data_IF_025531471944
#
_entry.id   IF_025531471944
#
_cell.length_a   1.000
_cell.length_b   1.000
_cell.length_c   1.000
_cell.angle_alpha   90.00
_cell.angle_beta   90.00
_cell.angle_gamma   90.00
#
_symmetry.space_group_name_H-M   'P 1'
#
loop_
_entity.id
_entity.type
_entity.pdbx_description
1 polymer ?
#
# COMPACT_ATOMS: atom_id res chain seq x y z
N UNK A 1 -47.41 -75.41 20.48
CA UNK A 1 -47.18 -73.43 20.26
C UNK A 1 -46.25 -73.12 20.20
N UNK A 2 -45.45 -73.11 19.04
CA UNK A 2 -43.87 -72.62 18.94
C UNK A 2 -44.45 -71.09 18.01
N UNK A 3 -44.02 -70.29 18.96
CA UNK A 3 -43.94 -68.21 18.52
C UNK A 3 -42.92 -68.55 17.48
N UNK A 4 -42.88 -68.07 15.95
CA UNK A 4 -41.69 -67.88 15.14
C UNK A 4 -41.72 -66.24 15.47
N UNK A 5 -40.64 -65.87 15.91
CA UNK A 5 -39.88 -63.86 15.95
C UNK A 5 -39.50 -64.18 14.46
N UNK A 6 -40.32 -63.02 13.75
CA UNK A 6 -39.79 -62.31 12.92
C UNK A 6 -38.60 -61.25 13.05
N UNK A 7 -37.28 -61.14 12.22
CA UNK A 7 -36.40 -60.20 12.81
C UNK A 7 -36.37 -58.88 11.55
N UNK A 8 -37.27 -58.12 11.52
CA UNK A 8 -36.66 -57.17 10.28
C UNK A 8 -35.40 -57.30 9.91
N UNK A 9 -35.21 -57.24 8.81
CA UNK A 9 -33.90 -56.89 7.94
C UNK A 9 -34.27 -55.82 7.76
N UNK A 10 -33.06 -54.51 8.42
CA UNK A 10 -32.55 -52.86 8.01
C UNK A 10 -31.60 -53.64 6.35
N UNK A 11 -32.64 -52.78 5.19
CA UNK A 11 -31.86 -52.93 4.08
C UNK A 11 -30.55 -51.45 4.35
N UNK A 12 -29.83 -51.39 5.33
CA UNK A 12 -28.70 -50.46 5.08
C UNK A 12 -28.59 -49.96 3.86
N UNK A 13 -29.28 -48.99 2.82
CA UNK A 13 -29.01 -47.90 1.95
C UNK A 13 -27.40 -47.61 2.17
N UNK A 14 -26.57 -48.02 1.42
CA UNK A 14 -25.68 -47.42 0.94
C UNK A 14 -25.61 -46.32 -0.08
N UNK A 15 -25.37 -45.33 0.41
CA UNK A 15 -24.92 -44.07 0.23
C UNK A 15 -23.52 -44.29 -0.52
N UNK A 16 -23.36 -43.97 -1.66
CA UNK A 16 -22.07 -43.59 -2.35
C UNK A 16 -21.77 -42.43 -1.53
N UNK A 17 -20.13 -42.43 -1.29
CA UNK A 17 -19.77 -41.03 -0.88
C UNK A 17 -19.71 -39.56 -1.69
N UNK A 18 -20.29 -38.81 -1.23
CA UNK A 18 -19.93 -37.74 -2.09
C UNK A 18 -18.86 -36.96 -2.34
N UNK A 19 -18.88 -36.52 -3.91
CA UNK A 19 -17.44 -36.22 -4.80
C UNK A 19 -17.14 -35.64 -3.50
N UNK A 20 -15.42 -35.86 -3.44
CA UNK A 20 -14.68 -35.03 -3.04
C UNK A 20 -14.16 -33.89 -3.59
N UNK A 21 -14.25 -32.69 -3.57
CA UNK A 21 -13.93 -32.02 -4.89
C UNK A 21 -12.97 -31.39 -4.30
N UNK A 22 -11.80 -32.03 -4.65
CA UNK A 22 -10.59 -31.49 -4.44
C UNK A 22 -10.23 -29.86 -4.69
N UNK A 23 -10.40 -29.26 -4.02
CA UNK A 23 -10.05 -27.57 -4.27
C UNK A 23 -8.29 -27.26 -5.06
N UNK A 24 -9.06 -26.75 -6.35
CA UNK A 24 -8.24 -26.33 -7.23
C UNK A 24 -6.40 -25.90 -6.28
N UNK A 25 -5.46 -26.28 -6.94
CA UNK A 25 -4.27 -25.51 -6.08
C UNK A 25 -4.41 -24.24 -6.04
N UNK A 26 -4.06 -23.43 -4.97
CA UNK A 26 -4.00 -22.18 -5.18
C UNK A 26 -2.58 -21.59 -6.29
N UNK A 27 -3.17 -20.40 -6.91
CA UNK A 27 -1.85 -20.03 -7.31
C UNK A 27 -1.17 -19.12 -7.30
N UNK A 28 0.08 -19.13 -7.10
CA UNK A 28 0.80 -18.69 -6.63
C UNK A 28 1.52 -17.42 -6.99
N UNK A 29 1.64 -16.40 -6.21
CA UNK A 29 1.55 -14.86 -6.69
C UNK A 29 2.38 -13.87 -5.64
N UNK A 30 3.20 -13.49 -6.25
CA UNK A 30 4.34 -12.14 -5.50
C UNK A 30 3.69 -11.03 -5.45
N UNK A 31 3.94 -10.42 -4.35
CA UNK A 31 3.14 -8.90 -4.56
C UNK A 31 4.20 -8.47 -3.71
N UNK A 32 4.74 -6.79 -3.84
CA UNK A 32 6.19 -6.32 -3.20
C UNK A 32 5.36 -4.94 -2.50
N UNK A 33 5.68 -4.79 -1.37
CA UNK A 33 5.50 -3.74 -0.56
C UNK A 33 6.72 -2.74 -0.37
N UNK A 34 6.68 -1.66 -0.24
CA UNK A 34 8.02 -0.77 -0.07
C UNK A 34 8.34 -0.68 1.79
N UNK A 35 7.39 -0.60 2.79
CA UNK A 35 7.86 -0.02 3.88
C UNK A 35 6.73 -0.98 4.80
N UNK A 36 6.67 -1.20 6.07
CA UNK A 36 5.52 -1.24 6.88
C UNK A 36 5.29 0.23 7.53
N UNK A 37 4.00 -0.06 7.03
CA UNK A 37 3.04 0.92 7.30
C UNK A 37 1.74 1.05 7.03
N UNK A 38 0.60 1.53 7.41
CA UNK A 38 -0.54 1.78 7.40
C UNK A 38 -0.53 2.02 5.26
N UNK A 39 0.50 2.41 4.65
CA UNK A 39 0.19 2.56 3.53
C UNK A 39 -0.14 1.51 2.45
N UNK A 40 0.15 0.45 3.46
CA UNK A 40 0.00 -0.78 2.95
C UNK A 40 -1.24 -1.91 3.15
N UNK A 41 -2.20 -1.48 4.05
CA UNK A 41 -3.01 -2.00 4.34
C UNK A 41 -4.06 -3.08 3.70
N UNK A 42 -4.18 -2.45 2.73
CA UNK A 42 -4.85 -3.13 1.71
C UNK A 42 -4.39 -4.83 1.24
N UNK A 43 -2.80 -4.66 1.37
CA UNK A 43 -2.59 -5.84 1.22
C UNK A 43 -2.21 -6.58 2.75
N UNK A 44 -2.50 -6.37 3.79
CA UNK A 44 -2.10 -6.77 5.19
C UNK A 44 -3.68 -7.59 4.99
N UNK A 45 -4.81 -6.55 4.77
CA UNK A 45 -6.05 -6.75 5.11
C UNK A 45 -6.47 -8.22 4.15
N UNK A 46 -6.12 -8.16 2.92
CA UNK A 46 -6.32 -9.13 1.60
C UNK A 46 -5.26 -10.53 2.45
N UNK A 47 -4.42 -10.57 2.79
CA UNK A 47 -3.61 -11.51 3.34
C UNK A 47 -4.43 -12.33 4.59
N UNK A 48 -4.85 -11.06 5.89
CA UNK A 48 -5.43 -11.51 6.82
C UNK A 48 -6.63 -11.91 7.09
N UNK A 49 -7.45 -11.70 6.30
CA UNK A 49 -8.84 -11.85 5.77
C UNK A 49 -9.07 -12.99 4.86
N UNK A 50 -8.21 -13.63 4.58
CA UNK A 50 -8.13 -14.26 3.23
C UNK A 50 -8.73 -14.13 1.65
N UNK A 51 -8.79 -13.12 1.76
CA UNK A 51 -9.43 -12.87 0.40
C UNK A 51 -8.55 -12.58 -0.85
N UNK A 52 -7.84 -13.23 -1.07
CA UNK A 52 -6.15 -13.74 -1.32
C UNK A 52 -6.66 -15.24 -2.16
N UNK A 53 -6.90 -16.08 -0.92
CA UNK A 53 -7.56 -17.50 -0.76
C UNK A 53 -8.60 -17.54 -1.52
N UNK A 54 -9.62 -16.91 -0.77
CA UNK A 54 -11.09 -17.07 -1.47
C UNK A 54 -10.91 -16.51 -3.07
N UNK A 55 -9.94 -16.08 -3.65
CA UNK A 55 -9.72 -15.82 -5.09
C UNK A 55 -8.80 -17.05 -6.00
N UNK A 56 -8.48 -17.99 -4.79
CA UNK A 56 -7.61 -18.89 -5.48
C UNK A 56 -6.05 -18.58 -5.32
N UNK A 57 -5.79 -17.99 -4.75
CA UNK A 57 -4.37 -17.25 -4.73
C UNK A 57 -3.60 -17.55 -3.01
N UNK A 58 -2.01 -17.71 -3.90
CA UNK A 58 -1.33 -18.59 -2.50
C UNK A 58 -0.13 -16.85 -2.76
N UNK A 59 -1.13 -15.79 -1.87
CA UNK A 59 -0.15 -14.51 -1.98
C UNK A 59 1.09 -14.16 -1.16
N UNK A 60 2.26 -14.33 -1.65
CA UNK A 60 3.68 -13.62 -1.01
C UNK A 60 3.62 -12.05 -1.18
N UNK A 61 3.57 -11.70 0.34
CA UNK A 61 3.76 -10.26 0.45
C UNK A 61 5.27 -9.85 0.74
N UNK A 62 6.13 -8.99 -0.39
CA UNK A 62 7.33 -8.90 -0.43
C UNK A 62 7.81 -7.73 0.01
N UNK A 63 8.83 -7.33 1.16
CA UNK A 63 9.18 -6.18 1.05
C UNK A 63 10.29 -5.50 0.94
N UNK A 64 10.30 -4.75 -0.42
CA UNK A 64 11.01 -4.44 -0.92
C UNK A 64 11.76 -2.91 -1.60
N UNK A 65 12.59 -2.44 -1.47
CA UNK A 65 12.47 -0.61 -2.15
C UNK A 65 12.11 -0.65 -3.34
N UNK A 66 11.16 0.50 -3.45
CA UNK A 66 10.60 0.34 -5.17
C UNK A 66 11.52 0.15 -6.10
N UNK A 67 12.57 1.05 -6.23
CA UNK A 67 13.57 0.58 -7.75
C UNK A 67 13.71 -0.87 -7.59
N UNK A 68 14.24 -1.76 -6.63
CA UNK A 68 14.24 -3.22 -6.92
C UNK A 68 12.82 -3.59 -7.28
N UNK A 69 11.81 -3.29 -6.65
CA UNK A 69 10.28 -3.54 -6.69
C UNK A 69 10.05 -3.61 -8.48
N UNK A 70 10.75 -2.09 -8.86
CA UNK A 70 10.39 -1.87 -10.59
C UNK A 70 11.51 -3.07 -11.63
N UNK A 71 12.70 -3.38 -11.24
CA UNK A 71 13.32 -4.37 -11.89
C UNK A 71 12.90 -5.49 -11.85
N UNK A 72 12.61 -5.96 -10.48
CA UNK A 72 12.39 -7.32 -9.96
C UNK A 72 10.33 -7.60 -11.28
N UNK A 73 9.76 -6.62 -11.04
CA UNK A 73 7.97 -7.02 -11.96
C UNK A 73 8.85 -6.75 -13.48
N UNK A 74 9.58 -6.01 -14.32
CA UNK A 74 10.16 -6.10 -15.32
C UNK A 74 10.98 -7.34 -15.98
N UNK A 75 11.85 -7.82 -15.24
CA UNK A 75 12.17 -9.19 -15.21
C UNK A 75 10.86 -10.81 -14.71
N UNK A 76 9.94 -10.00 -14.10
CA UNK A 76 9.15 -11.13 -14.19
C UNK A 76 8.75 -12.01 -12.69
N UNK A 77 9.81 -11.63 -11.75
CA UNK A 77 9.68 -12.63 -10.42
C UNK A 77 8.78 -11.79 -9.68
N UNK A 78 8.24 -10.85 -9.95
CA UNK A 78 6.87 -10.40 -9.08
C UNK A 78 5.86 -10.09 -10.19
N UNK A 79 4.86 -10.23 -9.97
CA UNK A 79 3.43 -10.15 -10.41
C UNK A 79 2.95 -8.86 -9.97
N UNK A 80 3.13 -8.19 -9.08
CA UNK A 80 2.40 -6.66 -9.05
C UNK A 80 3.10 -6.25 -7.59
N UNK A 81 2.68 -4.54 -8.26
CA UNK A 81 3.63 -3.34 -7.30
C UNK A 81 2.41 -2.59 -6.54
N UNK A 82 2.90 -2.82 -5.18
CA UNK A 82 1.76 -2.01 -4.40
C UNK A 82 2.23 -0.46 -4.10
N UNK A 83 3.37 -0.36 -4.26
CA UNK A 83 4.03 1.81 -3.99
C UNK A 83 3.98 1.62 -5.60
N UNK A 84 2.97 2.14 -6.05
CA UNK A 84 2.76 2.44 -7.47
C UNK A 84 3.05 4.06 -7.98
N UNK A 85 3.49 4.94 -7.03
CA UNK A 85 3.51 6.23 -6.86
C UNK A 85 5.38 6.20 -7.78
N UNK A 86 6.30 5.28 -6.91
CA UNK A 86 7.53 4.91 -7.67
C UNK A 86 7.67 4.47 -9.06
N UNK A 87 6.42 3.44 -9.02
CA UNK A 87 6.04 2.52 -10.31
C UNK A 87 5.76 3.85 -11.54
N UNK A 88 4.90 4.75 -11.06
CA UNK A 88 4.38 5.75 -12.12
C UNK A 88 5.60 6.69 -12.75
N UNK A 89 6.84 6.90 -11.61
CA UNK A 89 7.78 7.71 -12.38
C UNK A 89 9.22 6.99 -13.06
N UNK A 90 9.05 5.60 -13.11
CA UNK A 90 9.63 5.26 -14.06
C UNK A 90 8.95 4.41 -15.31
N UNK A 91 7.50 4.96 -15.50
CA UNK A 91 7.10 4.78 -16.93
C UNK A 91 7.64 5.82 -17.70
N UNK A 92 7.77 7.40 -18.00
CA UNK A 92 8.73 8.10 -18.97
C UNK A 92 9.69 7.53 -19.38
N UNK A 93 10.55 6.99 -17.90
CA UNK A 93 11.78 5.81 -18.71
C UNK A 93 11.91 4.82 -19.55
N UNK A 94 10.35 3.90 -20.11
CA UNK A 94 10.05 3.25 -20.63
C UNK A 94 9.59 1.95 -19.81
N UNK A 95 9.65 1.93 -18.07
CA UNK A 95 9.10 1.17 -17.26
C UNK A 95 7.37 0.57 -18.42
N UNK A 96 7.14 -0.62 -18.66
CA UNK A 96 5.97 -1.28 -19.29
C UNK A 96 4.98 -1.21 -18.05
N UNK A 97 4.30 0.24 -17.47
CA UNK A 97 3.90 -0.58 -16.01
C UNK A 97 2.34 0.27 -16.01
N UNK A 98 1.02 -0.54 -15.72
CA UNK A 98 0.07 0.15 -15.60
C UNK A 98 -0.87 0.26 -14.23
N UNK A 99 -1.41 1.20 -13.37
CA UNK A 99 -1.72 1.07 -12.68
C UNK A 99 -3.54 0.76 -12.59
N UNK A 100 -3.97 -0.20 -11.85
CA UNK A 100 -5.26 -0.76 -11.92
C UNK A 100 -5.73 0.08 -10.70
N UNK A 101 -5.60 0.08 -9.75
CA UNK A 101 -5.79 0.97 -8.73
C UNK A 101 -5.30 1.75 -7.83
N UNK A 102 -5.81 2.52 -7.05
CA UNK A 102 -5.03 3.75 -6.25
C UNK A 102 -6.10 3.24 -4.81
N UNK A 103 -5.43 2.92 -3.48
CA UNK A 103 -5.37 2.65 -2.61
C UNK A 103 -5.35 3.93 -1.70
N UNK A 104 -4.43 4.46 -1.95
CA UNK A 104 -3.99 5.83 -1.15
C UNK A 104 -4.13 6.86 -2.33
N UNK A 105 -4.82 8.22 -2.06
CA UNK A 105 -5.11 9.01 -2.44
C UNK A 105 -4.63 10.40 -2.24
N UNK A 106 -4.00 10.60 -1.06
CA UNK A 106 -3.28 11.82 -0.15
C UNK A 106 -2.10 11.09 0.55
N UNK A 107 -0.49 11.98 1.43
CA UNK A 107 0.08 11.24 1.20
C UNK A 107 0.31 10.93 2.78
N UNK A 108 0.29 10.16 3.13
CA UNK A 108 0.03 9.66 4.71
C UNK A 108 1.72 10.06 5.10
N UNK A 109 2.41 10.86 5.08
CA UNK A 109 3.82 11.03 5.85
C UNK A 109 3.77 12.57 6.27
N UNK A 110 4.37 12.58 7.30
CA UNK A 110 4.78 13.34 8.14
C UNK A 110 6.14 13.80 8.01
N UNK A 111 6.64 15.22 8.61
CA UNK A 111 7.77 15.21 8.48
C UNK A 111 8.37 15.67 10.12
N UNK A 112 9.00 14.42 10.93
CA UNK A 112 9.58 14.85 12.08
C UNK A 112 10.98 15.33 12.04
N UNK A 113 10.74 15.47 13.24
CA UNK A 113 12.31 15.94 14.06
C UNK A 113 12.92 15.54 15.29
N UNK A 114 14.09 15.32 15.51
CA UNK A 114 14.59 15.40 17.02
C UNK A 114 14.17 16.44 18.06
N UNK A 115 14.53 15.83 19.12
CA UNK A 115 13.22 17.35 20.02
C UNK A 115 14.31 18.71 20.00
N UNK A 116 14.71 18.77 20.21
CA UNK A 116 15.76 19.78 20.27
C UNK A 116 15.76 21.15 18.45
N UNK A 117 15.03 20.34 18.07
CA UNK A 117 15.02 21.08 16.38
C UNK A 117 13.53 21.45 16.30
N UNK A 118 12.80 22.23 16.66
CA UNK A 118 11.47 22.91 17.06
C UNK A 118 10.91 23.29 15.54
N UNK A 119 11.70 23.77 14.88
CA UNK A 119 11.13 24.59 13.64
C UNK A 119 11.54 24.08 12.05
N UNK A 120 10.87 24.51 11.12
CA UNK A 120 11.27 24.09 9.91
C UNK A 120 12.85 24.85 9.39
N UNK A 121 13.08 25.72 10.22
CA UNK A 121 14.45 26.48 9.81
C UNK A 121 15.64 26.04 10.92
N UNK A 122 15.50 24.97 12.13
CA UNK A 122 16.55 24.62 12.72
C UNK A 122 17.17 23.29 11.88
N UNK A 123 15.92 22.72 10.96
CA UNK A 123 16.65 21.72 9.83
C UNK A 123 17.27 22.17 8.94
N UNK A 124 18.34 23.91 8.18
CA UNK A 124 18.99 23.92 7.99
C UNK A 124 20.91 22.94 8.31
N UNK A 125 21.76 21.87 7.22
CA UNK A 125 22.17 21.55 7.83
C UNK A 125 22.56 20.05 8.40
N UNK A 126 20.98 19.50 7.99
CA UNK A 126 20.57 18.41 8.94
C UNK A 126 20.64 17.49 8.30
N UNK A 127 20.84 15.76 8.67
CA UNK A 127 20.40 15.17 7.57
C UNK A 127 19.34 14.39 7.60
N UNK A 128 18.53 14.51 6.95
CA UNK A 128 17.07 13.94 5.99
C UNK A 128 17.18 12.63 5.91
N UNK A 129 16.73 11.01 6.69
CA UNK A 129 15.69 10.02 5.68
C UNK A 129 15.13 10.12 4.85
N UNK A 130 15.22 8.97 4.25
CA UNK A 130 13.93 8.69 2.96
C UNK A 130 14.68 6.68 3.05
N UNK A 131 13.16 6.07 2.22
CA UNK A 131 13.14 4.87 1.88
C UNK A 131 13.60 4.79 0.74
N UNK A 132 13.40 5.93 -0.43
CA UNK A 132 14.17 5.59 -1.33
C UNK A 132 13.85 7.06 -2.50
N UNK A 133 15.29 7.78 -2.83
CA UNK A 133 15.58 8.73 -3.28
C UNK A 133 14.50 8.80 -4.88
N UNK A 134 13.56 10.19 -4.53
CA UNK A 134 12.82 10.11 -5.92
C UNK A 134 11.38 9.09 -5.18
N UNK A 135 11.52 8.37 -4.64
CA UNK A 135 10.20 7.86 -4.15
C UNK A 135 9.02 8.71 -3.76
N UNK A 136 7.69 8.26 -3.41
CA UNK A 136 6.29 8.60 -2.85
C UNK A 136 6.79 9.61 -1.37
N UNK A 137 7.52 8.83 -0.53
CA UNK A 137 7.86 9.40 0.63
C UNK A 137 9.06 10.77 0.62
N UNK A 138 10.05 10.74 -0.26
CA UNK A 138 10.97 11.73 -0.35
C UNK A 138 10.27 12.66 -1.06
N UNK A 139 9.67 12.60 -1.96
CA UNK A 139 8.82 13.85 -2.67
C UNK A 139 7.83 14.43 -1.54
N UNK A 140 7.07 13.62 -0.90
CA UNK A 140 6.33 14.36 -0.10
C UNK A 140 7.57 15.44 0.83
N UNK A 141 8.46 14.63 1.61
CA UNK A 141 9.51 15.48 2.40
C UNK A 141 9.71 16.97 1.62
N UNK A 142 10.44 16.78 0.45
CA UNK A 142 10.98 17.48 -0.67
C UNK A 142 9.66 18.92 -0.91
N UNK A 143 8.63 18.15 -0.99
CA UNK A 143 7.46 19.50 -0.97
C UNK A 143 7.11 20.11 0.29
N UNK A 144 6.80 19.57 1.25
CA UNK A 144 6.93 19.94 2.75
C UNK A 144 8.11 21.28 2.99
N UNK A 145 9.38 20.75 2.84
CA UNK A 145 10.55 21.50 3.19
C UNK A 145 10.47 22.92 2.39
N UNK A 146 9.91 22.73 0.96
CA UNK A 146 10.01 23.75 -0.24
C UNK A 146 9.15 24.77 0.30
N UNK A 147 7.76 24.33 0.63
CA UNK A 147 6.73 25.50 0.93
C UNK A 147 6.93 25.65 2.57
N UNK A 148 7.68 25.36 3.64
CA UNK A 148 8.22 26.25 4.44
C UNK A 148 9.49 27.11 4.18
N UNK A 149 9.83 26.97 2.69
CA UNK A 149 10.53 28.28 2.13
C UNK A 149 12.27 27.33 2.20
N UNK A 150 12.71 26.60 2.78
CA UNK A 150 13.71 25.63 2.42
C UNK A 150 14.17 25.41 1.06
N UNK A 151 15.07 25.54 0.73
CA UNK A 151 16.06 24.85 -0.51
C UNK A 151 16.42 23.26 0.18
N UNK A 152 15.49 22.23 0.03
CA UNK A 152 15.94 20.56 0.19
C UNK A 152 17.58 20.36 -0.17
N UNK A 153 17.79 20.70 -1.62
CA UNK A 153 19.42 20.19 -1.97
C UNK A 153 20.18 21.14 -1.97
N UNK A 154 19.94 22.32 -1.37
CA UNK A 154 21.32 23.01 -0.41
C UNK A 154 21.16 23.11 1.21
N UNK A 155 19.62 23.10 1.89
CA UNK A 155 20.16 23.43 3.01
C UNK A 155 19.88 21.67 4.05
N UNK A 156 19.49 21.12 3.40
CA UNK A 156 19.19 19.39 4.05
C UNK A 156 20.51 18.26 3.12
N UNK A 157 20.85 17.48 4.35
CA UNK A 157 21.39 16.10 3.19
C UNK A 157 20.52 15.02 3.36
N UNK A 158 20.22 14.61 2.18
CA UNK A 158 19.45 13.72 2.23
C UNK A 158 19.92 12.11 1.94
N UNK A 159 19.81 11.17 3.03
CA UNK A 159 20.09 9.93 2.82
C UNK A 159 19.24 8.83 2.62
N UNK A 160 19.75 7.17 2.23
CA UNK A 160 18.76 6.28 2.53
C UNK A 160 18.90 6.20 3.83
N UNK A 161 17.52 6.34 4.53
CA UNK A 161 17.44 5.62 6.32
C UNK A 161 16.93 5.05 6.28
N UNK A 162 16.80 4.02 5.27
CA UNK A 162 15.97 2.30 5.18
C UNK A 162 14.24 2.27 5.33
N UNK A 163 13.83 1.65 5.67
CA UNK A 163 12.21 1.53 5.69
C UNK A 163 11.92 2.91 7.13
N UNK A 164 10.69 2.75 7.35
CA UNK A 164 9.60 3.59 8.21
C UNK A 164 10.12 3.26 9.91
N UNK A 165 10.27 2.22 9.94
CA UNK A 165 10.49 2.11 11.15
C UNK A 165 12.01 1.93 11.86
N UNK A 166 12.51 1.59 10.32
CA UNK A 166 14.36 1.93 10.67
C UNK A 166 14.67 3.50 10.40
N UNK A 167 14.16 4.39 10.32
CA UNK A 167 14.29 5.92 10.39
C UNK A 167 13.62 6.01 11.46
N UNK A 168 13.11 5.42 12.44
CA UNK A 168 12.69 6.19 13.45
C UNK A 168 13.69 5.79 14.64
N UNK A 169 14.16 4.46 14.67
CA UNK A 169 15.60 4.19 15.25
C UNK A 169 16.40 4.90 14.42
N UNK A 170 17.15 5.35 13.59
CA UNK A 170 18.01 6.57 12.82
C UNK A 170 17.53 7.81 13.86
N UNK A 171 16.28 8.31 14.03
CA UNK A 171 16.18 9.58 14.55
C UNK A 171 16.38 9.44 16.27
N UNK A 172 15.95 8.06 16.74
CA UNK A 172 16.48 8.19 18.01
C UNK A 172 17.89 8.12 18.63
N UNK A 173 18.60 7.18 17.81
CA UNK A 173 19.93 7.18 17.90
C UNK A 173 20.59 8.56 17.42
N UNK A 174 20.35 9.26 16.93
CA UNK A 174 20.58 10.58 16.36
C UNK A 174 21.40 10.39 14.70
N UNK A 175 21.73 8.93 13.82
CA UNK A 175 21.93 8.29 12.78
C UNK A 175 21.43 9.81 11.44
N UNK A 176 20.21 10.04 11.53
CA UNK A 176 19.62 11.30 10.74
C UNK A 176 18.63 12.28 12.15
N UNK A 177 18.31 12.99 11.68
CA UNK A 177 18.40 14.59 12.35
C UNK A 177 16.45 14.78 11.86
N UNK A 178 16.21 14.30 11.17
CA UNK A 178 14.86 14.63 10.39
C UNK A 178 14.55 13.54 9.27
N UNK A 179 13.21 13.12 9.67
CA UNK A 179 12.83 11.31 9.51
C UNK A 179 11.27 11.84 8.50
N UNK A 180 10.66 11.06 7.71
CA UNK A 180 9.39 11.63 7.00
C UNK A 180 8.69 10.41 7.29
N UNK A 181 8.08 10.32 8.43
CA UNK A 181 7.33 9.15 8.94
C UNK A 181 5.85 9.01 8.59
N UNK A 182 5.54 7.89 8.71
CA UNK A 182 4.06 7.24 8.06
C UNK A 182 3.42 6.56 9.81
N UNK A 183 2.60 6.68 9.84
CA UNK A 183 1.54 6.04 11.21
C UNK A 183 1.99 4.86 10.79
N UNK A 184 2.22 3.78 11.62
CA UNK A 184 2.57 3.93 13.12
C UNK A 184 3.45 4.75 13.90
N UNK A 185 4.70 5.00 13.22
CA UNK A 185 6.29 5.69 13.28
C UNK A 185 5.67 7.13 13.56
N UNK A 186 5.28 7.48 13.32
CA UNK A 186 4.72 8.99 13.51
C UNK A 186 4.19 9.28 15.17
N UNK A 187 3.17 8.52 15.39
CA UNK A 187 2.46 8.46 16.69
C UNK A 187 3.78 8.38 17.96
N UNK A 188 4.38 6.94 17.13
CA UNK A 188 5.66 6.30 18.28
C UNK A 188 6.48 7.70 18.32
N UNK A 189 7.09 7.96 17.45
CA UNK A 189 7.75 8.91 17.61
C UNK A 189 7.72 10.39 18.70
N UNK A 190 6.05 10.62 18.38
CA UNK A 190 5.31 12.29 18.79
C UNK A 190 5.52 11.28 20.76
N UNK A 191 4.85 10.33 20.89
CA UNK A 191 4.79 10.01 22.04
C UNK A 191 5.13 9.57 22.85
N UNK A 192 6.34 8.44 22.34
CA UNK A 192 7.09 7.71 23.25
C UNK A 192 8.60 8.40 23.36
N UNK A 193 9.12 8.86 22.42
CA UNK A 193 10.28 9.66 21.97
C UNK A 193 10.30 11.16 21.96
N UNK A 194 9.54 11.67 22.29
CA UNK A 194 8.74 12.86 22.25
C UNK A 194 9.44 13.81 21.42
N UNK A 195 9.52 13.20 20.00
CA UNK A 195 9.70 14.37 18.60
C UNK A 195 8.55 14.96 18.14
N UNK A 196 9.19 15.88 17.51
CA UNK A 196 8.80 16.90 16.97
C UNK A 196 7.80 16.93 15.69
N UNK A 197 6.61 16.96 15.57
CA UNK A 197 5.89 17.10 13.89
C UNK A 197 5.76 17.98 13.45
N UNK A 198 6.50 18.79 12.59
CA UNK A 198 6.90 19.75 11.97
C UNK A 198 5.63 19.71 10.49
N UNK A 199 5.07 18.96 10.09
CA UNK A 199 4.56 19.05 9.10
C UNK A 199 3.93 17.69 8.72
N UNK A 200 2.34 18.10 8.27
CA UNK A 200 1.63 16.88 7.29
C UNK A 200 1.83 16.62 6.02
N UNK A 201 2.35 16.29 5.33
CA UNK A 201 1.72 15.99 3.91
C UNK A 201 0.27 15.50 3.60
N UNK A 202 -0.40 14.65 4.57
CA UNK A 202 -1.93 14.92 4.32
C UNK A 202 -2.53 15.83 4.21
N UNK A 203 -2.17 16.57 4.92
CA UNK A 203 -2.93 18.07 4.70
C UNK A 203 -2.92 18.70 4.04
N UNK A 204 -1.86 18.95 2.82
CA UNK A 204 -1.11 19.48 2.18
C UNK A 204 -1.58 19.87 1.00
N UNK A 205 -1.49 18.15 0.12
CA UNK A 205 -1.47 18.32 -1.44
C UNK A 205 -2.07 16.72 -1.44
N UNK A 206 -2.49 16.63 -2.39
CA UNK A 206 -2.46 15.41 -2.68
C UNK A 206 -1.97 14.35 -3.68
N UNK A 207 -1.65 12.99 -3.74
CA UNK A 207 -1.12 12.42 -4.16
C UNK A 207 -1.33 10.61 -4.47
N UNK A 208 -0.81 10.50 -5.72
CA UNK A 208 -0.99 9.02 -5.76
C UNK A 208 0.40 8.35 -4.98
N UNK A 209 -0.31 7.21 -4.25
CA UNK A 209 0.93 6.47 -3.71
C UNK A 209 0.92 5.30 -3.46
N UNK A 210 -0.32 4.70 -3.26
CA UNK A 210 -0.09 3.22 -2.91
C UNK A 210 -1.44 2.69 -3.91
N UNK A 211 -1.26 1.48 -4.13
CA UNK A 211 -2.22 0.06 -4.74
C UNK A 211 -1.79 -0.49 -5.73
N UNK A 212 -2.33 -0.76 -6.70
CA UNK A 212 -1.68 -2.10 -7.82
C UNK A 212 -1.53 -1.59 -8.93
N UNK A 213 -0.21 -1.66 -9.12
CA UNK A 213 0.65 -1.85 -10.57
C UNK A 213 0.99 -2.89 -11.13
N UNK A 214 1.31 -3.37 -12.50
CA UNK A 214 1.03 -4.33 -13.02
C UNK A 214 2.00 -4.50 -14.26
N UNK A 215 2.53 -5.31 -14.92
CA UNK A 215 2.98 -5.23 -16.46
C UNK A 215 2.03 -5.07 -17.57
N UNK A 216 1.88 -3.99 -18.37
CA UNK A 216 1.14 -3.96 -19.34
C UNK A 216 1.25 -5.78 -20.27
N UNK A 217 1.78 -6.33 -19.94
CA UNK A 217 1.73 -7.87 -20.80
C UNK A 217 1.06 -8.85 -20.06
N UNK A 218 1.00 -8.71 -18.93
CA UNK A 218 0.20 -9.91 -17.80
C UNK A 218 -1.33 -8.82 -17.86
N UNK A 219 -1.54 -7.55 -18.52
CA UNK A 219 -2.95 -7.32 -18.50
C UNK A 219 -3.52 -8.04 -19.85
N UNK A 220 -2.63 -8.47 -20.99
CA UNK A 220 -3.10 -8.88 -21.73
C UNK A 220 -2.95 -10.26 -21.97
N UNK A 221 -2.16 -11.17 -21.38
CA UNK A 221 -1.69 -12.48 -21.41
C UNK A 221 -2.30 -13.52 -19.93
N UNK A 222 -3.09 -12.64 -18.95
CA UNK A 222 -3.12 -13.12 -17.86
C UNK A 222 -3.96 -12.12 -16.92
N UNK A 223 -4.97 -11.94 -17.68
CA UNK A 223 -6.34 -11.17 -17.30
C UNK A 223 -6.90 -11.43 -15.94
N UNK A 224 -7.16 -12.81 -16.31
CA UNK A 224 -7.70 -13.35 -15.23
C UNK A 224 -7.02 -13.69 -13.92
N UNK A 225 -5.99 -13.40 -13.88
CA UNK A 225 -5.03 -13.97 -12.27
C UNK A 225 -4.60 -12.27 -11.91
N UNK A 226 -4.77 -11.00 -13.02
CA UNK A 226 -5.08 -9.78 -12.56
C UNK A 226 -6.34 -9.37 -12.30
N UNK A 227 -7.53 -9.58 -12.57
CA UNK A 227 -8.39 -9.80 -12.05
C UNK A 227 -8.64 -10.28 -10.72
N UNK A 228 -8.31 -11.28 -10.38
CA UNK A 228 -8.54 -12.35 -9.38
C UNK A 228 -7.46 -11.19 -8.02
N UNK A 229 -6.28 -10.63 -8.25
CA UNK A 229 -5.47 -9.69 -7.62
C UNK A 229 -6.31 -8.57 -7.20
N UNK A 230 -7.16 -7.70 -8.13
CA UNK A 230 -7.35 -6.16 -8.20
C UNK A 230 -9.08 -7.31 -7.57
N UNK A 231 -9.82 -8.38 -7.08
CA UNK A 231 -10.71 -8.27 -6.23
C UNK A 231 -10.51 -8.64 -4.90
N UNK A 232 -9.34 -8.92 -5.13
CA UNK A 232 -8.87 -9.54 -3.71
C UNK A 232 -8.51 -8.37 -2.61
N UNK A 233 -7.57 -7.26 -3.38
CA UNK A 233 -7.90 -6.26 -2.61
C UNK A 233 -8.74 -5.05 -2.91
N UNK A 234 -9.64 -4.87 -4.12
CA UNK A 234 -11.26 -4.76 -3.65
C UNK A 234 -11.82 -5.01 -2.57
N UNK A 235 -12.10 -6.16 -2.32
CA UNK A 235 -12.22 -6.97 -1.22
C UNK A 235 -11.78 -5.98 0.39
N UNK A 236 -10.61 -6.15 0.34
CA UNK A 236 -10.04 -5.28 1.49
C UNK A 236 -9.84 -4.16 2.03
N UNK A 237 -10.23 -3.56 0.70
CA UNK A 237 -10.41 -1.92 0.58
C UNK A 237 -11.69 -1.41 1.24
N UNK A 238 -12.65 -2.47 1.16
CA UNK A 238 -13.95 -2.31 1.59
C UNK A 238 -13.62 -2.47 2.84
N UNK A 239 -13.43 -3.71 3.38
CA UNK A 239 -13.19 -4.27 4.72
C UNK A 239 -12.26 -2.92 5.42
N UNK A 240 -11.85 -2.35 4.86
CA UNK A 240 -10.82 -1.14 5.95
C UNK A 240 -12.24 -0.40 6.28
N UNK A 241 -13.01 -0.15 4.71
CA UNK A 241 -13.60 1.43 5.05
C UNK A 241 -14.99 0.77 5.63
N UNK A 242 -15.41 -0.34 6.45
CA UNK A 242 -16.38 -0.70 7.16
C UNK A 242 -16.25 -1.56 8.40
N UNK A 243 -14.78 -1.95 8.83
CA UNK A 243 -14.26 -2.85 9.87
C UNK A 243 -13.07 -1.60 10.40
N UNK A 244 -13.43 -0.12 10.99
CA UNK A 244 -12.42 -0.18 11.82
C UNK A 244 -12.04 -0.81 13.46
N UNK A 245 -12.50 -1.71 13.70
CA UNK A 245 -12.13 -2.27 15.09
C UNK A 245 -11.26 -3.68 13.95
N UNK A 246 -11.53 -4.86 13.11
CA UNK A 246 -10.67 -5.64 12.37
C UNK A 246 -9.44 -5.01 12.05
N UNK A 247 -9.57 -4.10 11.04
CA UNK A 247 -8.71 -2.79 10.25
C UNK A 247 -7.47 -3.07 11.40
N UNK A 248 -7.85 -2.42 12.54
CA UNK A 248 -6.95 -2.20 14.01
C UNK A 248 -6.12 -3.28 14.40
N UNK A 249 -6.90 -4.31 14.12
CA UNK A 249 -6.56 -5.60 14.99
C UNK A 249 -5.47 -6.18 13.71
N UNK A 250 -5.90 -6.08 12.29
CA UNK A 250 -4.59 -6.13 11.50
C UNK A 250 -3.24 -5.25 11.16
N UNK A 251 -3.78 -4.05 11.59
CA UNK A 251 -2.60 -3.39 11.87
C UNK A 251 -1.34 -3.43 12.96
N UNK A 252 -2.50 -3.79 14.14
CA UNK A 252 -1.80 -4.16 15.21
C UNK A 252 -0.67 -5.23 14.81
N UNK A 253 -1.18 -6.27 14.44
CA UNK A 253 -0.39 -7.47 13.93
C UNK A 253 0.79 -7.13 13.21
N UNK A 254 0.48 -6.37 11.91
CA UNK A 254 1.46 -6.41 10.92
C UNK A 254 2.37 -5.60 11.24
N UNK A 255 1.97 -4.38 12.05
CA UNK A 255 2.85 -3.28 12.07
C UNK A 255 3.68 -3.56 13.66
N UNK A 256 3.03 -4.58 14.14
CA UNK A 256 3.71 -4.94 15.68
C UNK A 256 4.09 -3.61 16.88
N UNK A 257 2.41 -3.09 16.84
CA UNK A 257 2.11 -2.19 18.07
C UNK A 257 1.07 -2.48 18.68
N UNK A 258 0.47 -1.75 19.68
CA UNK A 258 -0.41 -1.83 20.50
C UNK A 258 -1.87 -1.53 19.73
N UNK A 259 -2.65 -2.30 20.31
CA UNK A 259 -4.12 -1.84 19.22
C UNK A 259 -4.96 -0.34 19.57
N UNK A 260 -3.96 0.64 20.54
CA UNK A 260 -4.31 1.51 20.80
C UNK A 260 -3.84 2.40 19.45
N UNK A 261 -2.25 2.48 19.53
CA UNK A 261 -1.57 2.89 18.43
C UNK A 261 -1.87 2.39 17.11
N UNK A 262 -2.86 1.51 16.96
CA UNK A 262 -3.12 0.67 15.52
C UNK A 262 -4.61 1.86 15.38
N UNK A 263 -5.32 1.45 16.18
CA UNK A 263 -6.43 2.09 16.28
C UNK A 263 -6.31 3.49 15.87
N UNK A 264 -5.29 4.58 16.30
CA UNK A 264 -5.32 5.86 16.47
C UNK A 264 -4.28 6.11 14.57
N UNK A 265 -3.67 5.05 14.10
CA UNK A 265 -3.39 4.77 13.05
C UNK A 265 -4.27 5.03 12.20
N UNK A 266 -5.11 3.78 12.18
CA UNK A 266 -6.41 3.95 10.92
C UNK A 266 -7.33 5.26 11.57
N UNK A 267 -7.79 5.88 12.30
CA UNK A 267 -8.31 7.08 12.84
C UNK A 267 -7.74 8.14 11.75
N UNK A 268 -6.39 8.87 12.23
CA UNK A 268 -5.77 9.28 10.96
C UNK A 268 -5.49 9.48 9.62
N UNK A 269 -5.47 8.71 9.53
CA UNK A 269 -5.11 7.82 8.08
C UNK A 269 -6.26 7.38 7.20
N UNK A 270 -7.23 7.14 7.46
CA UNK A 270 -8.90 6.71 7.18
C UNK A 270 -9.09 7.26 5.58
N UNK A 271 -8.97 9.00 6.13
CA UNK A 271 -9.59 9.77 4.63
C UNK A 271 -8.80 9.75 3.38
N UNK A 272 -7.44 9.19 3.82
CA UNK A 272 -6.50 8.99 2.84
C UNK A 272 -6.61 8.19 1.96
N UNK A 273 -7.38 6.81 2.09
CA UNK A 273 -7.91 5.93 1.50
C UNK A 273 -8.75 6.65 0.21
N UNK A 274 -9.34 6.16 -1.08
CA UNK A 274 -9.94 6.11 -1.85
C UNK A 274 -11.28 4.51 -1.67
N UNK A 275 -12.28 4.97 -1.63
CA UNK A 275 -12.84 3.75 -1.54
C UNK A 275 -13.45 2.74 -2.28
N UNK A 276 -13.11 3.26 -4.11
CA UNK A 276 -13.70 2.20 -4.64
C UNK A 276 -11.88 1.58 -5.33
N UNK A 277 -10.82 2.30 -4.57
CA UNK A 277 -9.29 2.40 -5.87
C UNK A 277 -9.89 3.19 -6.95
N UNK A 278 -10.14 4.06 -7.38
CA UNK A 278 -10.12 4.69 -8.27
C UNK A 278 -10.08 6.55 -7.91
N UNK A 279 -8.85 7.59 -8.25
CA UNK A 279 -9.14 8.80 -8.15
C UNK A 279 -10.45 9.27 -9.08
N UNK A 280 -10.17 10.62 -8.79
CA UNK A 280 -11.16 11.32 -9.57
C UNK A 280 -9.99 11.78 -10.74
N UNK A 281 -10.75 12.50 -11.61
CA UNK A 281 -10.33 12.95 -13.28
C UNK A 281 -9.35 13.98 -12.58
N UNK A 282 -9.71 14.79 -11.13
CA UNK A 282 -9.07 16.11 -11.35
C UNK A 282 -7.82 16.03 -10.01
N UNK A 283 -7.88 14.85 -9.37
CA UNK A 283 -6.97 14.04 -8.34
C UNK A 283 -5.86 13.93 -9.62
N UNK A 284 -5.80 12.76 -10.67
CA UNK A 284 -5.43 12.37 -11.12
C UNK A 284 -4.57 13.11 -12.19
N UNK A 285 -5.44 14.38 -12.99
CA UNK A 285 -4.85 15.42 -13.51
C UNK A 285 -3.99 16.24 -12.85
N UNK A 286 -4.46 16.70 -11.49
CA UNK A 286 -2.99 17.79 -10.84
C UNK A 286 -2.05 16.62 -10.00
N UNK A 287 -2.17 15.49 -9.94
CA UNK A 287 -0.76 14.48 -9.74
C UNK A 287 -0.23 14.31 -10.74
N UNK A 288 -0.64 14.15 -11.80
CA UNK A 288 0.29 13.73 -12.92
C UNK A 288 0.66 15.19 -13.63
N UNK A 289 0.17 16.63 -13.24
CA UNK A 289 1.48 17.84 -13.56
C UNK A 289 2.17 18.33 -12.25
N UNK A 290 1.92 17.46 -11.05
CA UNK A 290 3.19 17.95 -10.14
C UNK A 290 4.12 16.87 -10.63
N UNK A 291 3.69 15.53 -11.10
CA UNK A 291 5.15 14.61 -10.91
C UNK A 291 5.67 14.72 -12.14
N UNK A 292 5.18 15.65 -13.29
CA UNK A 292 5.85 16.14 -14.11
C UNK A 292 6.68 17.31 -13.90
N UNK A 293 6.35 18.45 -13.48
CA UNK A 293 7.14 19.36 -12.75
C UNK A 293 9.05 18.61 -12.03
N UNK A 294 8.13 17.52 -11.47
CA UNK A 294 9.40 16.82 -10.24
C UNK A 294 10.18 16.10 -10.66
N UNK A 295 10.06 15.91 -12.76
CA UNK A 295 10.79 14.71 -13.20
C UNK A 295 11.22 15.89 -13.91
N UNK A 296 11.09 17.55 -14.41
CA UNK A 296 11.64 17.64 -15.53
C UNK A 296 11.20 18.00 -16.72
N UNK A 297 9.48 17.35 -16.97
CA UNK A 297 9.04 16.71 -18.05
C UNK A 297 8.67 18.02 -18.78
N UNK A 298 8.53 17.73 -20.21
CA UNK A 298 8.31 19.05 -21.26
C UNK A 298 6.64 18.96 -20.85
N UNK A 299 5.98 18.09 -20.60
CA UNK A 299 4.16 17.73 -20.26
C UNK A 299 4.31 17.02 -19.49
N UNK A 300 3.25 16.98 -19.06
CA UNK A 300 2.45 15.25 -18.03
C UNK A 300 2.05 14.24 -19.53
N UNK A 301 2.53 13.05 -17.86
CA UNK A 301 1.73 12.08 -19.19
C UNK A 301 0.65 11.81 -19.85
N UNK A 302 0.13 11.49 -20.57
CA UNK A 302 -1.38 11.04 -20.73
C UNK A 302 -1.94 10.24 -19.46
N UNK A 303 -3.19 10.29 -18.85
CA UNK A 303 -3.70 9.41 -17.80
C UNK A 303 -3.73 7.92 -18.54
N UNK A 304 -4.23 7.81 -19.52
CA UNK A 304 -4.22 6.59 -19.82
C UNK A 304 -2.79 5.87 -20.44
N UNK A 305 -1.57 6.15 -20.66
CA UNK A 305 -0.54 5.78 -20.50
C UNK A 305 -0.41 5.86 -19.04
N UNK A 306 -0.79 6.17 -18.16
CA UNK A 306 -0.21 5.62 -16.71
C UNK A 306 -1.39 4.68 -15.88
N UNK A 307 -2.78 5.07 -16.26
CA UNK A 307 -3.57 4.50 -15.45
C UNK A 307 -4.66 3.50 -16.64
N UNK A 308 -4.71 2.49 -16.15
CA UNK A 308 -6.10 1.48 -16.65
C UNK A 308 -7.32 0.93 -15.38
N UNK A 309 -8.57 1.28 -15.21
CA UNK A 309 -9.06 1.10 -14.12
C UNK A 309 -10.27 0.38 -14.36
N UNK A 310 -10.11 -0.29 -15.90
CA UNK A 310 -11.45 -1.19 -16.79
C UNK A 310 -11.49 -2.39 -15.59
N UNK A 311 -10.67 -2.98 -15.33
CA UNK A 311 -10.48 -4.17 -14.25
C UNK A 311 -11.36 -3.71 -12.78
N UNK A 312 -10.92 -2.44 -12.66
CA UNK A 312 -11.32 -2.38 -11.26
C UNK A 312 -12.68 -1.82 -11.45
N UNK A 313 -13.10 -1.09 -12.21
CA UNK A 313 -14.64 -0.99 -12.65
C UNK A 313 -15.12 -1.97 -12.39
N UNK A 314 -14.81 -2.92 -13.30
CA UNK A 314 -15.49 -4.53 -13.62
C UNK A 314 -15.32 -5.25 -12.54
N UNK A 315 -14.78 -5.42 -11.46
CA UNK A 315 -15.15 -5.97 -10.30
C UNK A 315 -15.23 -5.16 -9.10
N UNK A 316 -15.56 -3.40 -9.14
CA UNK A 316 -16.33 -3.00 -8.50
C UNK A 316 -18.24 -3.15 -8.58
N UNK A 317 -18.12 -3.25 -9.95
CA UNK A 317 -19.73 -3.71 -10.21
C UNK A 317 -20.03 -5.19 -9.95
N UNK A 318 -18.85 -5.78 -9.88
CA UNK A 318 -19.49 -7.58 -9.58
C UNK A 318 -19.39 -7.40 -7.87
N UNK A 319 -18.94 -7.13 -7.03
CA UNK A 319 -19.15 -6.83 -5.45
C UNK A 319 -20.23 -5.89 -5.47
N UNK A 320 -21.19 -5.39 -6.36
CA UNK A 320 -22.02 -4.15 -5.81
C UNK A 320 -21.87 -2.84 -5.47
N UNK A 321 -20.45 -2.26 -5.36
CA UNK A 321 -20.16 -1.28 -5.66
C UNK A 321 -20.74 0.25 -6.54
N UNK A 322 -21.46 1.12 -6.12
CA UNK A 322 -22.10 1.96 -6.69
C UNK A 322 -21.10 3.50 -6.51
#
# INVERSE_FOLDING_TARGET
>A
MIILLLIPIALLAWLPPAPSYAQAPLQHVVLTYSSRSIASIDLYVAQERGFFREEGLDAQLVQVRATAAIAAIVSGEVHALGSIGSAIRAIPRGAPIKVLAVSLRRPVFWLVSRPELKSFNDLKGKVMGTTTIGGSQHTAGIRLLRKAGLNPDKDLTVVLGGDVPTQLQALVNGSIQVGILSPPMVIVARDKYKMNVLGSAMDEFTSIQNGLGVLEKSLKEQRDLVKRIVRSLAKANRYFHQNERGSSEVLAKYLNVDFQTALETYRISRLAFTTDGIPTNDEITEYLKEDARILGLAAPLPATRVFDFSIQREVNQELGAR
#
